data_IF_296213645521
#
_entry.id   IF_296213645521
#
_cell.length_a   1.000
_cell.length_b   1.000
_cell.length_c   1.000
_cell.angle_alpha   90.00
_cell.angle_beta   90.00
_cell.angle_gamma   90.00
#
_symmetry.space_group_name_H-M   'P 1'
#
loop_
_entity.id
_entity.type
_entity.pdbx_description
1 polymer ?
#
# COMPACT_ATOMS: atom_id res chain seq x y z
N UNK A 1 -22.81 1.48 6.42
CA UNK A 1 -23.84 1.90 5.87
C UNK A 1 -23.69 3.19 7.20
N UNK A 2 -23.26 3.24 8.44
CA UNK A 2 -23.06 4.57 9.22
C UNK A 2 -22.70 5.70 8.41
N UNK A 3 -21.95 5.43 7.65
CA UNK A 3 -21.13 6.77 7.10
C UNK A 3 -21.97 7.38 5.75
N UNK A 4 -22.48 6.24 5.10
CA UNK A 4 -23.69 7.24 4.09
C UNK A 4 -25.04 7.59 4.87
N UNK A 5 -25.20 6.84 6.07
CA UNK A 5 -26.14 7.63 6.90
C UNK A 5 -25.81 9.55 7.43
N UNK A 6 -24.56 9.26 7.68
CA UNK A 6 -24.06 10.63 8.02
C UNK A 6 -23.53 11.61 6.91
N UNK A 7 -23.71 10.81 6.19
CA UNK A 7 -23.36 11.84 4.54
C UNK A 7 -24.66 12.78 4.13
N UNK A 8 -25.87 12.01 4.57
CA UNK A 8 -26.93 12.20 3.95
C UNK A 8 -27.87 13.21 5.18
N UNK A 9 -27.17 13.58 6.44
CA UNK A 9 -27.47 14.08 7.52
C UNK A 9 -27.60 15.46 6.78
N UNK A 10 -28.46 16.38 7.78
CA UNK A 10 -28.56 17.81 7.43
C UNK A 10 -27.34 18.86 8.00
N UNK A 11 -26.63 18.28 8.81
CA UNK A 11 -25.79 19.13 9.98
C UNK A 11 -24.77 17.97 10.59
N UNK A 12 -23.48 18.50 10.65
CA UNK A 12 -22.73 16.96 11.21
C UNK A 12 -22.26 16.20 9.91
N UNK A 13 -22.40 16.59 8.92
CA UNK A 13 -22.54 15.31 8.04
C UNK A 13 -21.18 15.23 7.36
N UNK A 14 -20.07 15.35 7.73
CA UNK A 14 -19.06 15.01 7.95
C UNK A 14 -18.84 13.59 8.57
N UNK A 15 -18.54 12.63 8.15
CA UNK A 15 -17.88 11.23 9.03
C UNK A 15 -16.37 11.64 9.18
N UNK A 16 -15.92 11.17 10.58
CA UNK A 16 -14.55 11.52 10.79
C UNK A 16 -14.39 9.48 11.33
N UNK A 17 -13.26 9.12 10.39
CA UNK A 17 -13.53 7.85 11.01
C UNK A 17 -12.45 7.77 11.84
N UNK A 18 -13.01 6.84 13.24
CA UNK A 18 -11.70 6.75 14.44
C UNK A 18 -11.18 5.22 14.43
N UNK A 19 -10.11 5.19 14.72
CA UNK A 19 -9.41 3.88 15.04
C UNK A 19 -8.04 4.18 15.17
N UNK A 20 -7.29 2.46 15.25
CA UNK A 20 -6.16 2.64 15.43
C UNK A 20 -5.49 2.25 13.86
N UNK A 21 -4.36 2.75 13.77
CA UNK A 21 -3.52 2.60 12.39
C UNK A 21 -3.54 1.07 11.98
N UNK A 22 -4.00 0.73 10.74
CA UNK A 22 -4.34 -0.50 10.12
C UNK A 22 -5.79 -1.31 10.42
N UNK A 23 -6.59 -0.46 10.46
CA UNK A 23 -7.17 -1.39 11.26
C UNK A 23 -8.65 -1.10 9.74
N UNK A 24 -7.98 -0.54 8.58
CA UNK A 24 -8.76 -0.50 7.50
C UNK A 24 -9.90 0.74 7.01
N UNK A 25 -9.09 1.92 8.00
CA UNK A 25 -10.53 2.77 7.91
C UNK A 25 -10.47 3.48 6.40
N UNK A 26 -9.34 3.61 5.44
CA UNK A 26 -9.04 3.50 3.37
C UNK A 26 -10.02 3.00 3.08
N UNK A 27 -10.26 1.26 3.57
CA UNK A 27 -10.95 1.12 2.70
C UNK A 27 -11.86 0.65 3.09
N UNK A 28 -12.69 1.72 3.80
CA UNK A 28 -14.20 1.88 4.12
C UNK A 28 -14.52 3.01 3.01
N UNK A 29 -13.83 3.93 2.87
CA UNK A 29 -13.70 5.09 1.85
C UNK A 29 -13.88 4.67 0.47
N UNK A 30 -12.51 3.49 0.14
CA UNK A 30 -12.74 2.59 -0.95
C UNK A 30 -14.24 1.80 -1.30
N UNK A 31 -14.51 1.47 -0.01
CA UNK A 31 -16.02 0.21 -0.29
C UNK A 31 -16.85 1.27 -0.32
N UNK A 32 -16.79 2.64 0.18
CA UNK A 32 -18.52 3.76 -0.40
C UNK A 32 -18.00 3.66 -1.62
N UNK A 33 -17.12 4.39 -2.61
CA UNK A 33 -16.60 4.47 -3.40
C UNK A 33 -17.19 3.36 -4.84
N UNK A 34 -16.94 2.11 -4.14
CA UNK A 34 -17.35 1.34 -4.98
C UNK A 34 -18.75 0.86 -4.84
N UNK A 35 -19.44 1.42 -3.90
CA UNK A 35 -21.00 1.04 -4.07
C UNK A 35 -21.94 2.52 -4.31
N UNK A 36 -20.65 3.24 -4.39
CA UNK A 36 -21.38 4.52 -5.03
C UNK A 36 -21.38 4.53 -6.38
N UNK A 37 -20.29 3.53 -6.96
CA UNK A 37 -20.08 3.15 -8.52
C UNK A 37 -21.37 2.01 -9.13
N UNK A 38 -21.83 1.43 -8.46
CA UNK A 38 -22.36 0.32 -8.19
C UNK A 38 -23.83 0.62 -8.44
N UNK A 39 -23.86 1.96 -7.77
CA UNK A 39 -25.70 2.53 -7.79
C UNK A 39 -26.24 1.87 -6.54
N UNK A 40 -25.71 1.17 -5.74
CA UNK A 40 -26.36 0.52 -4.54
C UNK A 40 -26.22 1.02 -3.30
N UNK A 41 -26.73 2.66 -3.36
CA UNK A 41 -26.85 3.23 -2.20
C UNK A 41 -27.64 4.71 -2.27
N UNK A 42 -28.15 5.20 -1.19
CA UNK A 42 -29.51 6.05 -1.50
C UNK A 42 -29.04 7.47 -2.65
N UNK A 43 -30.09 8.35 -2.96
CA UNK A 43 -30.15 8.90 -4.00
C UNK A 43 -29.17 10.42 -3.27
N UNK A 44 -29.11 10.33 -2.10
CA UNK A 44 -28.45 11.43 -1.41
C UNK A 44 -26.64 11.22 -1.84
N UNK A 45 -26.29 10.27 -2.12
CA UNK A 45 -24.75 10.06 -2.47
C UNK A 45 -24.59 9.15 -3.47
N UNK A 46 -25.97 9.09 -4.44
CA UNK A 46 -25.67 8.55 -5.93
C UNK A 46 -25.12 9.51 -6.74
N UNK A 47 -24.42 9.31 -7.42
CA UNK A 47 -23.40 9.78 -8.56
C UNK A 47 -22.59 10.46 -7.75
N UNK A 48 -22.46 10.74 -6.38
CA UNK A 48 -20.94 11.34 -6.09
C UNK A 48 -19.44 10.71 -6.52
N UNK A 49 -18.59 11.31 -6.70
CA UNK A 49 -17.09 10.65 -6.72
C UNK A 49 -16.54 10.87 -5.23
N UNK A 50 -15.76 9.67 -4.93
CA UNK A 50 -14.78 9.95 -3.63
C UNK A 50 -13.34 9.99 -4.25
N UNK A 51 -12.72 11.37 -3.53
CA UNK A 51 -11.41 11.53 -4.32
C UNK A 51 -10.65 12.36 -2.79
N UNK A 52 -9.27 11.29 -3.11
CA UNK A 52 -8.75 11.47 -1.60
C UNK A 52 -7.62 12.47 -2.05
N UNK A 53 -7.95 13.48 -1.42
CA UNK A 53 -6.62 14.55 -0.88
C UNK A 53 -5.83 14.33 -0.15
N UNK A 54 -4.68 14.14 -0.60
CA UNK A 54 -3.02 14.04 0.06
C UNK A 54 -2.20 15.36 -0.06
N UNK A 55 -2.38 15.89 1.51
CA UNK A 55 -2.14 16.88 1.95
C UNK A 55 -0.74 17.13 2.29
N UNK A 56 -0.16 15.92 2.75
CA UNK A 56 1.79 15.84 3.02
C UNK A 56 2.32 15.93 1.65
N UNK A 57 1.74 15.78 0.45
CA UNK A 57 2.04 15.37 -0.96
C UNK A 57 1.90 16.64 -1.35
N UNK A 58 0.97 17.87 -0.78
CA UNK A 58 0.68 18.95 -1.26
C UNK A 58 1.93 20.11 -0.58
N UNK A 59 1.97 19.91 0.63
CA UNK A 59 3.07 20.75 1.32
C UNK A 59 4.60 20.29 0.80
N UNK A 60 5.15 19.20 0.83
CA UNK A 60 6.07 18.81 0.05
C UNK A 60 6.75 19.23 -0.97
N UNK A 61 5.35 19.46 -2.40
CA UNK A 61 5.28 20.11 -3.50
C UNK A 61 5.42 21.28 -3.35
N UNK A 62 5.46 22.23 -2.12
CA UNK A 62 5.64 24.01 -2.24
C UNK A 62 6.58 24.36 -1.32
N UNK A 63 7.06 25.12 -2.40
CA UNK A 63 8.22 26.34 -1.57
C UNK A 63 8.01 26.97 -0.64
N UNK A 64 6.74 27.46 -0.79
CA UNK A 64 6.37 28.60 0.55
C UNK A 64 4.99 28.03 0.64
N UNK A 65 4.97 28.77 1.81
CA UNK A 65 3.59 28.61 2.33
C UNK A 65 2.11 29.06 0.96
N UNK A 66 2.18 30.33 1.03
CA UNK A 66 1.31 30.95 0.05
C UNK A 66 1.00 29.37 -1.09
N UNK A 67 2.11 29.01 -1.97
CA UNK A 67 1.62 27.98 -2.75
C UNK A 67 1.03 27.29 -2.31
N UNK A 68 1.21 26.74 -1.64
CA UNK A 68 0.35 25.45 -0.59
C UNK A 68 -1.05 25.97 0.03
N UNK A 69 -1.54 27.25 0.25
CA UNK A 69 -2.57 28.11 0.54
C UNK A 69 -3.12 28.12 -0.60
N UNK A 70 -2.68 28.54 -1.74
CA UNK A 70 -3.28 28.58 -3.26
C UNK A 70 -4.26 27.30 -3.58
N UNK A 71 -2.78 26.54 -3.86
CA UNK A 71 -3.17 24.81 -4.20
C UNK A 71 -4.72 24.68 -3.18
N UNK A 72 -4.66 24.57 -1.55
CA UNK A 72 -6.33 24.35 -1.40
C UNK A 72 -6.96 25.02 -1.55
N UNK A 73 -7.26 26.41 -1.52
CA UNK A 73 -8.14 27.39 -2.28
C UNK A 73 -8.36 26.59 -3.59
N UNK A 74 -7.88 26.17 -4.94
CA UNK A 74 -7.70 25.80 -5.69
C UNK A 74 -8.84 24.48 -5.98
N UNK A 75 -8.33 23.66 -5.05
CA UNK A 75 -8.86 22.18 -5.03
C UNK A 75 -10.37 22.29 -4.22
N UNK A 76 -10.70 23.48 -3.70
CA UNK A 76 -12.08 23.91 -3.01
C UNK A 76 -12.94 24.41 -3.86
N UNK A 77 -12.32 25.23 -4.51
CA UNK A 77 -12.92 25.88 -5.62
C UNK A 77 -13.43 24.90 -6.57
N UNK A 78 -12.95 24.06 -7.03
CA UNK A 78 -13.33 23.16 -8.12
C UNK A 78 -14.14 21.78 -7.94
N UNK A 79 -13.66 21.64 -6.24
CA UNK A 79 -14.71 20.52 -5.63
C UNK A 79 -16.12 21.18 -5.69
N UNK A 80 -16.17 22.55 -5.08
CA UNK A 80 -17.72 23.06 -4.98
C UNK A 80 -18.28 23.24 -6.53
N UNK A 81 -17.35 23.76 -7.40
CA UNK A 81 -17.97 23.97 -8.68
C UNK A 81 -18.47 22.71 -9.25
N UNK A 82 -17.80 21.60 -8.94
CA UNK A 82 -18.10 20.12 -9.19
C UNK A 82 -19.60 19.88 -8.88
N UNK A 83 -19.84 20.09 -7.53
CA UNK A 83 -20.71 19.57 -6.57
C UNK A 83 -20.96 18.26 -6.58
N UNK A 84 -20.54 17.71 -6.81
CA UNK A 84 -20.45 15.54 -6.49
C UNK A 84 -19.37 15.14 -6.02
N UNK A 85 -18.20 15.62 -5.60
CA UNK A 85 -17.12 15.43 -4.41
C UNK A 85 -18.02 15.42 -3.29
N UNK A 86 -16.97 14.12 -3.14
CA UNK A 86 -16.77 13.57 -1.32
C UNK A 86 -15.36 13.61 -1.50
N UNK A 87 -14.57 14.31 -0.41
CA UNK A 87 -13.12 14.75 -0.46
C UNK A 87 -12.63 13.38 0.57
N UNK A 88 -12.28 12.33 0.51
CA UNK A 88 -11.53 11.81 1.29
C UNK A 88 -10.08 12.32 2.13
N UNK A 89 -9.55 12.79 3.55
CA UNK A 89 -8.54 12.94 3.55
C UNK A 89 -8.34 11.84 5.16
N UNK A 90 -7.28 10.89 4.71
CA UNK A 90 -6.72 10.48 5.56
C UNK A 90 -5.65 11.55 6.79
N UNK A 91 -5.30 10.51 7.98
CA UNK A 91 -4.54 11.57 8.79
C UNK A 91 -4.97 13.17 9.19
N UNK A 92 -6.76 13.18 9.45
CA UNK A 92 -7.39 14.38 9.06
C UNK A 92 -6.75 15.22 10.23
N UNK A 93 -5.93 14.96 11.30
CA UNK A 93 -5.15 15.68 12.25
C UNK A 93 -3.97 16.66 11.34
N UNK A 94 -3.86 16.25 10.76
CA UNK A 94 -2.61 16.88 9.34
C UNK A 94 -3.30 18.51 9.24
N UNK A 95 -4.66 18.33 9.04
CA UNK A 95 -5.38 19.67 8.84
C UNK A 95 -4.99 21.26 10.04
N UNK A 96 -5.08 20.55 11.19
CA UNK A 96 -5.01 21.56 12.18
C UNK A 96 -3.36 21.86 12.80
N UNK A 97 -2.22 21.63 12.00
CA UNK A 97 -0.92 22.33 12.25
C UNK A 97 -0.55 20.92 13.53
N UNK A 98 -0.30 19.72 12.79
CA UNK A 98 0.61 19.09 13.41
C UNK A 98 1.96 19.29 13.93
N UNK A 99 2.27 20.51 13.37
CA UNK A 99 3.51 20.88 13.48
C UNK A 99 4.04 21.63 15.08
N UNK A 100 4.25 22.13 16.19
CA UNK A 100 4.56 22.76 17.23
C UNK A 100 5.36 23.48 16.50
N UNK A 101 5.74 23.46 15.41
CA UNK A 101 7.26 24.18 14.76
C UNK A 101 6.27 25.60 13.98
N UNK A 102 7.55 26.94 14.82
CA UNK A 102 6.89 28.32 14.14
C UNK A 102 6.69 28.12 12.47
N UNK A 103 5.62 28.30 11.90
CA UNK A 103 5.78 27.44 10.21
C UNK A 103 4.37 26.75 10.26
N UNK A 104 3.93 25.88 11.23
CA UNK A 104 3.00 24.75 10.73
C UNK A 104 1.93 25.70 9.95
N UNK A 105 1.92 24.96 8.22
CA UNK A 105 0.72 25.20 7.49
C UNK A 105 -0.82 24.78 8.16
N UNK A 106 -1.61 26.19 8.49
CA UNK A 106 -2.85 25.56 9.22
C UNK A 106 -3.74 25.50 8.14
N UNK A 107 -3.98 24.43 7.58
CA UNK A 107 -5.16 23.98 6.07
C UNK A 107 -6.33 24.36 6.99
N UNK A 108 -7.10 24.30 8.26
CA UNK A 108 -8.57 24.50 8.96
C UNK A 108 -8.67 25.65 8.70
N UNK A 109 -7.82 26.75 8.51
CA UNK A 109 -8.82 27.96 8.41
C UNK A 109 -9.14 28.46 7.19
N UNK A 110 -9.07 27.36 6.06
CA UNK A 110 -9.13 27.76 4.83
C UNK A 110 -10.56 26.74 4.34
N UNK A 111 -10.25 25.38 5.04
CA UNK A 111 -11.52 24.10 4.88
C UNK A 111 -12.48 24.92 5.86
N UNK A 112 -12.10 25.68 7.09
CA UNK A 112 -13.35 25.89 8.14
C UNK A 112 -14.44 26.69 7.47
N UNK A 113 -14.32 27.39 6.55
CA UNK A 113 -15.45 28.64 5.51
C UNK A 113 -16.46 27.16 4.97
N UNK A 114 -15.38 26.91 3.95
CA UNK A 114 -16.56 26.01 3.11
C UNK A 114 -17.40 24.70 3.54
N UNK A 115 -16.52 24.21 4.73
CA UNK A 115 -17.12 22.82 5.88
C UNK A 115 -18.73 23.73 6.65
N UNK A 116 -18.15 24.97 6.97
CA UNK A 116 -19.38 25.59 7.22
C UNK A 116 -20.47 26.00 6.76
N UNK A 117 -20.15 26.42 5.70
CA UNK A 117 -21.13 26.77 4.64
C UNK A 117 -22.23 25.11 3.64
N UNK A 118 -21.04 24.51 4.54
CA UNK A 118 -21.60 23.10 3.48
C UNK A 118 -21.55 22.85 1.94
N UNK A 119 -20.47 23.79 1.81
CA UNK A 119 -19.79 23.73 -0.12
C UNK A 119 -19.23 22.44 -0.42
N UNK A 120 -18.77 21.92 0.56
CA UNK A 120 -17.93 21.16 0.51
C UNK A 120 -18.13 19.56 1.69
N UNK A 121 -18.27 18.88 1.25
CA UNK A 121 -18.72 17.42 2.12
C UNK A 121 -16.97 16.80 2.22
N UNK A 122 -16.68 16.63 3.71
CA UNK A 122 -15.28 15.53 3.96
C UNK A 122 -15.79 14.37 4.66
N UNK A 123 -15.05 13.31 4.48
CA UNK A 123 -14.63 12.28 4.66
C UNK A 123 -13.03 12.18 5.86
N UNK A 124 -13.27 12.16 6.92
CA UNK A 124 -11.43 12.39 7.54
C UNK A 124 -11.85 10.78 8.13
N UNK A 125 -10.45 10.34 8.37
CA UNK A 125 -9.63 9.00 9.01
C UNK A 125 -8.52 9.82 9.58
N UNK A 126 -8.64 9.06 11.35
CA UNK A 126 -7.36 9.78 12.18
C UNK A 126 -7.36 8.59 13.33
N UNK A 127 -7.29 8.58 14.17
CA UNK A 127 -6.55 7.96 15.63
C UNK A 127 -7.55 9.03 16.51
N UNK A 128 -7.86 7.58 17.48
CA UNK A 128 -8.73 8.25 19.00
C UNK A 128 -7.79 9.34 19.61
N UNK A 129 -6.80 9.44 19.75
CA UNK A 129 -5.31 9.63 20.55
C UNK A 129 -5.39 11.39 19.68
N UNK A 130 -5.47 11.48 18.16
CA UNK A 130 -5.06 12.84 17.16
C UNK A 130 -6.23 13.31 17.21
N UNK A 131 -7.41 12.59 17.56
CA UNK A 131 -8.40 13.29 17.23
C UNK A 131 -9.37 14.13 18.19
N UNK A 132 -9.03 13.42 19.76
CA UNK A 132 -9.19 14.33 20.87
C UNK A 132 -8.23 15.29 20.86
N UNK A 133 -6.80 15.25 20.79
CA UNK A 133 -6.15 16.47 20.86
C UNK A 133 -5.83 17.32 19.92
N UNK A 134 -6.45 16.97 18.72
CA UNK A 134 -6.24 18.44 17.45
C UNK A 134 -8.08 18.81 17.03
N UNK A 135 -9.25 17.85 17.60
CA UNK A 135 -10.57 18.41 17.43
C UNK A 135 -11.29 18.66 18.68
N UNK A 136 -10.85 18.09 19.51
CA UNK A 136 -11.65 18.20 20.73
C UNK A 136 -11.17 19.52 21.76
N UNK A 137 -9.91 19.45 21.75
CA UNK A 137 -9.16 19.94 22.69
C UNK A 137 -8.44 21.58 22.35
N UNK A 138 -8.30 22.19 21.07
CA UNK A 138 -7.98 22.79 19.55
C UNK A 138 -8.87 23.48 18.92
N UNK A 139 -10.49 22.89 18.65
CA UNK A 139 -11.04 23.12 17.52
C UNK A 139 -12.60 23.01 17.82
N UNK A 140 -13.01 23.31 18.45
CA UNK A 140 -14.23 22.85 18.87
C UNK A 140 -15.27 23.61 17.59
N UNK A 141 -14.78 24.03 16.73
CA UNK A 141 -15.90 24.68 14.89
C UNK A 141 -15.83 23.57 14.16
N UNK A 142 -14.14 23.24 14.44
CA UNK A 142 -14.57 21.65 13.63
C UNK A 142 -14.69 20.48 14.02
N UNK A 143 -14.96 20.40 15.31
CA UNK A 143 -15.43 19.18 16.12
C UNK A 143 -17.18 19.49 15.70
N UNK A 144 -18.00 20.42 15.62
CA UNK A 144 -19.52 20.65 15.54
C UNK A 144 -19.92 20.73 14.02
N UNK A 145 -18.88 19.98 13.27
CA UNK A 145 -18.77 19.90 11.88
C UNK A 145 -18.80 18.60 11.28
N UNK A 146 -18.15 17.70 12.02
CA UNK A 146 -17.34 16.17 12.40
C UNK A 146 -18.74 15.21 12.84
N UNK A 147 -18.69 14.10 12.44
CA UNK A 147 -19.33 13.34 13.34
C UNK A 147 -18.46 12.24 13.63
N UNK A 148 -18.01 11.75 14.67
CA UNK A 148 -17.07 10.45 14.89
C UNK A 148 -17.97 9.44 14.60
N UNK A 149 -17.13 8.37 13.98
CA UNK A 149 -17.31 6.84 13.63
C UNK A 149 -16.31 5.48 13.87
N UNK A 150 -16.33 5.35 15.51
CA UNK A 150 -15.21 4.28 15.68
C UNK A 150 -15.05 3.06 14.69
N UNK A 151 -14.09 2.77 14.33
CA UNK A 151 -14.09 1.65 13.64
C UNK A 151 -12.62 1.01 14.31
N UNK A 152 -13.56 -0.28 14.52
CA UNK A 152 -13.00 -1.02 15.50
C UNK A 152 -11.94 -2.16 15.22
N UNK A 153 -11.06 -2.63 15.52
CA UNK A 153 -10.60 -3.78 14.79
C UNK A 153 -11.47 -5.29 14.65
N UNK A 154 -10.65 -5.52 13.44
CA UNK A 154 -11.68 -6.90 13.20
C UNK A 154 -11.71 -7.71 13.84
N UNK A 155 -12.67 -8.74 13.48
CA UNK A 155 -12.60 -10.21 14.58
C UNK A 155 -10.92 -11.22 13.67
N UNK A 156 -11.01 -12.28 14.21
CA UNK A 156 -10.28 -12.67 13.43
C UNK A 156 -10.85 -13.68 12.31
N UNK A 157 -12.46 -14.14 12.18
CA UNK A 157 -13.36 -14.53 11.26
C UNK A 157 -13.13 -13.31 10.22
N UNK A 158 -13.56 -12.18 10.49
CA UNK A 158 -13.76 -10.66 9.75
C UNK A 158 -12.55 -10.87 9.16
N UNK A 159 -11.26 -10.84 10.04
CA UNK A 159 -9.86 -10.51 8.77
C UNK A 159 -9.77 -11.71 8.16
N UNK A 160 -9.96 -12.82 7.99
CA UNK A 160 -10.19 -14.02 7.11
C UNK A 160 -10.85 -13.57 5.89
N UNK A 161 -12.03 -13.30 6.36
CA UNK A 161 -12.26 -12.83 4.58
C UNK A 161 -12.16 -11.74 4.56
N UNK A 162 -11.61 -10.74 4.85
CA UNK A 162 -11.09 -9.96 4.27
C UNK A 162 -9.62 -10.09 3.52
N UNK A 163 -8.87 -11.08 4.02
CA UNK A 163 -7.76 -11.82 3.14
C UNK A 163 -8.38 -12.44 2.16
N UNK A 164 -9.33 -13.17 2.19
CA UNK A 164 -9.53 -14.09 0.75
C UNK A 164 -10.54 -13.16 -0.24
N UNK A 165 -10.87 -11.93 0.00
CA UNK A 165 -11.13 -11.15 -0.94
C UNK A 165 -10.29 -10.14 -1.33
N UNK A 166 -8.82 -10.54 -1.12
CA UNK A 166 -7.71 -9.77 -1.93
C UNK A 166 -6.59 -10.51 -2.12
N UNK A 167 -6.86 -12.11 -2.05
CA UNK A 167 -6.17 -12.90 -2.11
C UNK A 167 -5.74 -12.69 -3.84
N UNK A 168 -6.63 -12.94 -4.42
CA UNK A 168 -6.53 -12.95 -6.05
C UNK A 168 -5.83 -11.36 -6.25
N UNK A 169 -5.76 -10.49 -5.94
CA UNK A 169 -4.51 -9.24 -6.30
C UNK A 169 -3.65 -9.71 -6.24
N UNK A 170 -3.10 -10.15 -4.77
CA UNK A 170 -1.68 -10.85 -4.16
C UNK A 170 -1.15 -12.09 -5.40
N UNK A 171 -2.21 -12.56 -5.56
CA UNK A 171 -1.66 -13.94 -6.17
C UNK A 171 -1.05 -13.26 -7.05
N UNK A 172 -1.92 -12.90 -8.31
CA UNK A 172 -1.67 -11.54 -9.85
C UNK A 172 -0.25 -11.24 -9.59
N UNK A 173 0.05 -10.27 -8.30
CA UNK A 173 0.86 -9.54 -7.83
C UNK A 173 2.41 -10.44 -7.87
N UNK A 174 2.46 -11.34 -7.41
CA UNK A 174 3.71 -12.17 -6.71
C UNK A 174 3.71 -13.28 -7.80
N UNK A 175 2.72 -13.64 -8.72
CA UNK A 175 2.48 -14.70 -9.29
C UNK A 175 2.37 -16.51 -8.50
N UNK A 176 2.04 -16.26 -7.55
CA UNK A 176 2.09 -17.38 -6.27
C UNK A 176 0.72 -17.68 -5.80
N UNK A 177 0.49 -19.02 -5.42
CA UNK A 177 -0.76 -19.38 -5.19
C UNK A 177 -1.13 -19.35 -3.56
N UNK A 178 -2.09 -19.04 -2.89
CA UNK A 178 -2.08 -18.55 -1.80
C UNK A 178 -3.46 -19.72 -1.16
N UNK A 179 -3.17 -20.10 0.14
CA UNK A 179 -4.25 -21.46 0.17
C UNK A 179 -4.98 -21.00 1.33
N UNK A 180 -5.71 -21.40 1.95
CA UNK A 180 -7.07 -20.97 3.04
C UNK A 180 -6.11 -20.95 4.33
N UNK A 181 -5.65 -22.47 4.47
CA UNK A 181 -4.65 -22.57 5.62
C UNK A 181 -3.31 -21.42 5.47
N UNK A 182 -3.17 -21.01 4.74
CA UNK A 182 -1.96 -19.61 4.72
C UNK A 182 -2.94 -18.81 5.23
N UNK A 183 -3.88 -18.63 4.57
CA UNK A 183 -4.88 -16.80 4.76
C UNK A 183 -4.93 -17.30 6.41
N UNK A 184 -5.58 -18.36 7.11
CA UNK A 184 -5.61 -18.62 8.63
C UNK A 184 -4.85 -18.36 9.31
N UNK A 185 -3.93 -18.69 8.77
CA UNK A 185 -2.29 -18.82 10.02
C UNK A 185 -1.99 -17.59 9.62
N UNK A 186 -1.81 -16.76 8.73
CA UNK A 186 -1.10 -15.03 8.22
C UNK A 186 -2.26 -14.47 9.84
N UNK A 187 -3.48 -14.86 9.56
CA UNK A 187 -4.37 -14.05 11.09
C UNK A 187 -4.17 -14.33 12.10
N UNK A 188 -4.46 -15.58 12.51
CA UNK A 188 -4.01 -16.55 13.64
C UNK A 188 -2.49 -16.27 14.72
N UNK A 189 -1.48 -16.16 13.76
CA UNK A 189 -0.05 -16.23 14.01
C UNK A 189 0.11 -14.62 14.53
N UNK A 190 -0.07 -13.74 13.50
CA UNK A 190 -0.66 -12.17 13.58
C UNK A 190 -1.11 -11.83 14.75
N UNK A 191 -2.20 -12.62 15.09
CA UNK A 191 -3.20 -11.84 16.45
C UNK A 191 -2.16 -12.36 17.77
N UNK A 192 -1.77 -13.74 17.63
CA UNK A 192 -1.33 -14.25 18.90
C UNK A 192 0.37 -13.77 19.07
N UNK A 193 1.55 -13.28 18.10
CA UNK A 193 2.86 -12.99 18.82
C UNK A 193 3.16 -11.72 17.71
N UNK A 194 2.37 -10.74 16.98
CA UNK A 194 2.60 -9.44 17.46
C UNK A 194 1.86 -8.72 17.59
N UNK A 195 1.81 -7.89 18.55
CA UNK A 195 0.86 -7.47 19.63
C UNK A 195 1.05 -5.94 19.50
N UNK A 196 1.84 -5.40 18.56
CA UNK A 196 2.43 -3.65 18.66
C UNK A 196 1.73 -3.37 17.31
N UNK A 197 0.81 -4.16 16.49
CA UNK A 197 -0.46 -3.69 15.07
C UNK A 197 -1.51 -4.58 15.35
N UNK A 198 -2.57 -3.82 14.38
CA UNK A 198 -3.22 -4.21 14.30
C UNK A 198 -4.02 -4.95 13.02
N UNK A 199 -4.81 -6.04 13.29
CA UNK A 199 -5.73 -7.01 11.80
C UNK A 199 -6.95 -5.65 11.54
N UNK A 200 -6.82 -5.69 9.88
CA UNK A 200 -6.29 -6.56 9.19
C UNK A 200 -4.68 -6.60 8.83
N UNK A 201 -3.88 -5.33 8.75
CA UNK A 201 -3.16 -4.79 8.17
C UNK A 201 -1.62 -5.78 8.46
N UNK A 202 -1.75 -6.18 9.85
CA UNK A 202 -0.49 -7.00 10.20
C UNK A 202 -0.60 -8.37 9.16
N UNK A 203 -1.71 -9.16 9.26
CA UNK A 203 -2.14 -10.16 8.27
C UNK A 203 -1.58 -10.31 6.77
N UNK A 204 -2.21 -9.18 6.19
CA UNK A 204 -1.94 -8.66 5.43
C UNK A 204 -0.15 -8.77 4.50
N UNK A 205 0.12 -7.69 5.70
CA UNK A 205 1.58 -7.54 5.56
C UNK A 205 2.30 -9.07 5.71
N UNK A 206 1.93 -9.68 6.55
CA UNK A 206 2.69 -11.20 6.59
C UNK A 206 2.24 -12.18 5.48
N UNK A 207 1.08 -11.97 4.72
CA UNK A 207 0.91 -12.65 3.46
C UNK A 207 1.74 -12.16 2.24
N UNK A 208 1.82 -10.75 2.11
CA UNK A 208 2.42 -10.01 1.29
C UNK A 208 4.27 -10.52 1.43
N UNK A 209 5.06 -10.77 2.26
CA UNK A 209 6.20 -10.86 2.87
C UNK A 209 6.32 -12.37 2.61
N UNK A 210 5.36 -13.66 3.16
CA UNK A 210 5.54 -14.18 2.58
C UNK A 210 5.51 -15.01 1.34
N UNK A 211 4.44 -14.31 0.54
CA UNK A 211 4.64 -13.91 -0.89
C UNK A 211 5.36 -13.72 -1.55
N UNK A 212 6.19 -12.38 -1.25
CA UNK A 212 7.65 -12.22 -1.79
C UNK A 212 8.49 -13.14 -1.75
N UNK A 213 8.83 -13.91 -0.57
CA UNK A 213 9.49 -14.68 -0.16
C UNK A 213 9.90 -16.07 -0.88
N UNK A 214 8.59 -16.46 -1.01
CA UNK A 214 8.24 -18.01 -2.21
C UNK A 214 8.82 -17.34 -3.86
N UNK A 215 8.42 -16.81 -3.89
CA UNK A 215 8.93 -15.67 -5.40
C UNK A 215 10.02 -15.75 -5.26
N UNK A 216 11.22 -14.91 -4.57
CA UNK A 216 12.25 -15.04 -4.21
C UNK A 216 13.05 -16.05 -4.07
N UNK A 217 12.44 -17.20 -3.25
CA UNK A 217 13.00 -18.61 -3.08
C UNK A 217 12.98 -19.29 -4.53
N UNK A 218 11.88 -19.02 -5.75
CA UNK A 218 11.75 -19.83 -7.11
C UNK A 218 12.88 -19.53 -7.69
N UNK A 219 13.63 -18.23 -7.24
CA UNK A 219 14.61 -18.03 -8.29
C UNK A 219 16.13 -18.24 -8.08
N UNK A 220 16.11 -19.15 -7.19
CA UNK A 220 17.75 -19.99 -6.82
C UNK A 220 18.25 -20.39 -8.15
N UNK A 221 19.12 -19.01 -9.13
CA UNK A 221 19.45 -19.43 -10.15
C UNK A 221 20.29 -20.68 -10.35
N UNK A 222 20.40 -21.74 -11.04
CA UNK A 222 21.23 -23.34 -10.94
C UNK A 222 22.35 -23.24 -10.94
N UNK A 223 22.95 -24.07 -10.17
CA UNK A 223 24.66 -23.78 -10.57
C UNK A 223 25.43 -23.28 -11.97
N UNK A 224 24.78 -24.35 -12.49
CA UNK A 224 24.98 -23.79 -14.24
C UNK A 224 24.99 -23.29 -14.90
N UNK A 225 23.59 -22.19 -14.47
CA UNK A 225 23.86 -21.18 -14.98
C UNK A 225 25.04 -19.97 -14.67
N UNK A 226 25.06 -20.34 -13.01
CA UNK A 226 26.62 -19.08 -12.66
C UNK A 226 27.53 -19.75 -13.25
N UNK A 227 27.82 -21.01 -13.25
CA UNK A 227 28.87 -21.47 -13.85
C UNK A 227 29.36 -20.73 -14.86
N UNK A 228 28.48 -20.84 -15.82
CA UNK A 228 28.66 -20.39 -17.51
C UNK A 228 28.81 -19.01 -17.47
N UNK A 229 28.06 -17.97 -16.48
CA UNK A 229 28.56 -16.48 -16.47
C UNK A 229 30.01 -16.72 -15.91
N UNK A 230 30.47 -16.96 -15.02
CA UNK A 230 31.61 -17.10 -14.49
C UNK A 230 32.72 -17.59 -15.55
N UNK A 231 32.25 -18.30 -16.54
CA UNK A 231 33.18 -18.53 -17.43
C UNK A 231 33.19 -18.27 -18.56
N UNK A 232 31.96 -17.41 -19.21
CA UNK A 232 31.86 -16.06 -20.08
C UNK A 232 32.78 -14.81 -19.95
N UNK A 233 32.49 -14.21 -18.47
CA UNK A 233 33.60 -13.02 -17.73
C UNK A 233 34.78 -13.67 -17.83
N UNK A 234 35.35 -14.68 -17.42
CA UNK A 234 36.84 -15.24 -17.73
C UNK A 234 37.49 -15.21 -19.15
N UNK A 235 36.37 -15.22 -20.15
CA UNK A 235 36.73 -15.61 -21.60
C UNK A 235 36.83 -14.21 -21.99
N UNK A 236 36.23 -13.06 -21.74
CA UNK A 236 36.51 -11.93 -21.48
C UNK A 236 37.90 -11.23 -21.22
N UNK A 237 38.19 -11.51 -20.42
CA UNK A 237 39.31 -11.02 -19.58
C UNK A 237 40.29 -11.67 -20.96
N UNK A 238 40.06 -13.01 -20.87
CA UNK A 238 41.52 -13.38 -21.42
C UNK A 238 41.90 -13.15 -23.10
N UNK A 239 40.36 -12.67 -23.57
CA UNK A 239 40.37 -12.29 -24.48
C UNK A 239 41.17 -10.82 -24.62
N UNK A 240 40.08 -9.58 -23.87
CA UNK A 240 41.37 -8.37 -23.86
C UNK A 240 42.80 -8.42 -23.58
N UNK A 241 43.28 -9.54 -22.87
CA UNK A 241 44.70 -9.68 -22.60
C UNK A 241 45.32 -10.58 -23.73
N UNK A 242 44.62 -11.07 -24.62
CA UNK A 242 44.74 -11.49 -26.02
C UNK A 242 45.18 -10.57 -26.83
N UNK A 243 43.82 -9.75 -26.96
CA UNK A 243 44.45 -8.74 -27.93
C UNK A 243 45.40 -7.41 -27.24
N UNK A 244 45.66 -7.24 -26.18
CA UNK A 244 46.51 -6.13 -25.77
C UNK A 244 48.03 -7.08 -26.11
N UNK A 245 48.43 -8.18 -25.94
CA UNK A 245 49.41 -8.51 -26.47
C UNK A 245 49.69 -9.20 -28.24
N UNK A 246 48.60 -8.37 -28.71
CA UNK A 246 48.99 -8.92 -30.23
C UNK A 246 48.34 -9.81 -30.43
N UNK A 247 48.07 -11.38 -29.89
CA UNK A 247 47.68 -12.84 -29.99
C UNK A 247 46.58 -12.56 -30.58
N UNK A 248 46.22 -12.29 -32.14
CA UNK A 248 44.90 -12.68 -32.39
C UNK A 248 44.61 -13.27 -32.87
N UNK A 249 45.15 -14.63 -33.29
CA UNK A 249 44.77 -16.26 -33.50
C UNK A 249 44.39 -16.66 -32.35
N UNK A 250 45.16 -16.32 -31.12
CA UNK A 250 44.46 -16.87 -29.84
C UNK A 250 43.07 -16.12 -29.55
N UNK A 251 43.02 -14.97 -29.86
CA UNK A 251 42.07 -13.68 -29.33
C UNK A 251 41.06 -14.76 -30.40
N UNK A 252 40.61 -14.84 -31.25
CA UNK A 252 39.93 -15.67 -32.16
C UNK A 252 39.27 -16.71 -32.24
N UNK A 253 40.38 -17.72 -31.59
CA UNK A 253 39.82 -19.12 -31.10
C UNK A 253 38.93 -18.52 -29.46
N UNK A 254 39.41 -18.29 -28.62
CA UNK A 254 38.84 -17.47 -27.23
C UNK A 254 37.23 -16.64 -27.74
N UNK A 255 37.25 -15.76 -29.06
CA UNK A 255 35.62 -15.47 -29.19
C UNK A 255 34.84 -16.34 -29.48
N UNK A 256 35.18 -17.39 -30.55
CA UNK A 256 34.48 -18.55 -30.64
C UNK A 256 34.21 -19.61 -29.69
N UNK A 257 35.16 -19.60 -28.70
CA UNK A 257 34.68 -20.35 -27.24
C UNK A 257 33.46 -19.46 -26.23
N UNK A 258 33.40 -18.22 -26.08
CA UNK A 258 33.16 -17.69 -25.31
C UNK A 258 31.57 -17.23 -26.29
N UNK A 259 31.64 -17.05 -27.49
CA UNK A 259 29.94 -16.99 -27.89
C UNK A 259 29.44 -18.67 -28.18
N UNK A 260 30.26 -19.83 -27.92
CA UNK A 260 29.66 -21.03 -27.55
C UNK A 260 29.32 -21.21 -25.92
N UNK A 261 29.70 -20.27 -25.32
CA UNK A 261 29.43 -20.44 -24.09
C UNK A 261 28.39 -19.44 -24.18
N UNK A 262 28.25 -18.62 -24.57
CA UNK A 262 27.30 -17.50 -24.29
C UNK A 262 25.89 -18.59 -25.11
N UNK A 263 25.58 -19.18 -25.81
CA UNK A 263 24.74 -19.58 -26.76
C UNK A 263 24.42 -20.69 -25.74
N UNK A 264 24.97 -21.36 -25.06
CA UNK A 264 24.67 -22.50 -23.83
C UNK A 264 23.85 -21.52 -22.47
N UNK A 265 24.20 -20.70 -22.37
CA UNK A 265 24.02 -19.47 -21.12
C UNK A 265 22.37 -19.70 -21.70
N UNK A 266 22.16 -18.39 -23.11
CA UNK A 266 20.77 -18.32 -23.17
C UNK A 266 19.93 -19.42 -23.17
N UNK A 267 20.32 -20.64 -23.78
CA UNK A 267 19.28 -21.70 -23.34
C UNK A 267 18.43 -22.33 -22.19
N UNK A 268 20.47 -22.77 -21.58
CA UNK A 268 19.59 -22.57 -20.68
C UNK A 268 19.06 -21.45 -19.36
N UNK A 269 19.15 -20.27 -19.93
CA UNK A 269 18.36 -19.37 -19.33
C UNK A 269 17.03 -19.72 -19.72
N UNK A 270 16.31 -19.63 -21.16
CA UNK A 270 15.60 -20.17 -21.39
C UNK A 270 14.65 -21.13 -20.99
N UNK A 271 15.57 -22.24 -20.63
CA UNK A 271 14.35 -23.69 -19.97
C UNK A 271 14.35 -23.06 -18.42
N UNK A 272 15.46 -22.52 -18.17
CA UNK A 272 15.23 -22.22 -16.54
C UNK A 272 13.41 -21.27 -16.34
N UNK A 273 13.57 -20.10 -17.05
CA UNK A 273 12.33 -19.40 -17.54
C UNK A 273 11.04 -20.00 -17.82
N UNK A 274 11.35 -21.17 -18.84
CA UNK A 274 9.87 -21.71 -18.77
C UNK A 274 9.75 -22.71 -17.73
N UNK A 275 10.19 -23.22 -16.92
CA UNK A 275 10.45 -24.15 -15.75
C UNK A 275 10.24 -23.65 -14.51
N UNK A 276 10.38 -22.23 -14.45
CA UNK A 276 10.26 -21.48 -13.24
C UNK A 276 8.77 -21.15 -13.44
N UNK A 277 7.98 -20.76 -14.91
CA UNK A 277 6.70 -20.42 -14.58
C UNK A 277 5.34 -21.68 -15.25
N UNK A 278 6.37 -23.03 -14.71
CA UNK A 278 5.43 -24.39 -14.52
C UNK A 278 4.96 -24.50 -13.15
N UNK A 279 6.17 -23.94 -12.39
CA UNK A 279 6.45 -24.64 -11.18
C UNK A 279 5.61 -23.36 -10.32
N UNK A 280 4.22 -23.97 -9.74
CA UNK A 280 3.72 -23.47 -8.90
C UNK A 280 3.73 -23.37 -8.01
N UNK A 281 4.00 -21.81 -7.43
CA UNK A 281 4.48 -21.19 -5.38
C UNK A 281 3.72 -21.27 -4.99
N UNK A 282 3.43 -22.00 -3.99
CA UNK A 282 2.74 -21.87 -2.88
C UNK A 282 2.27 -21.45 -1.43
N UNK A 283 2.36 -20.69 -0.83
CA UNK A 283 2.04 -20.12 0.54
C UNK A 283 1.03 -20.55 1.19
N UNK A 284 1.66 -21.31 1.90
CA UNK A 284 0.56 -21.98 2.83
C UNK A 284 1.19 -21.63 4.46
N UNK A 285 0.95 -22.50 5.41
CA UNK A 285 0.83 -22.28 7.52
C UNK A 285 2.21 -22.06 7.37
N UNK A 286 3.01 -22.95 6.48
CA UNK A 286 4.90 -23.24 6.68
C UNK A 286 4.88 -21.37 6.83
N UNK A 287 5.25 -21.22 5.12
CA UNK A 287 5.81 -20.27 4.69
C UNK A 287 5.54 -18.71 5.44
N UNK A 288 3.86 -18.65 6.34
CA UNK A 288 3.55 -17.62 7.33
C UNK A 288 4.46 -17.62 8.62
N UNK A 289 4.24 -19.11 8.98
CA UNK A 289 5.09 -19.32 10.45
C UNK A 289 6.46 -18.82 10.36
N UNK A 290 7.30 -19.23 8.73
CA UNK A 290 8.76 -18.93 9.09
C UNK A 290 8.70 -17.34 8.77
N UNK A 291 7.95 -16.38 8.22
CA UNK A 291 7.61 -15.09 8.09
C UNK A 291 7.78 -14.59 9.80
N UNK A 292 6.65 -15.35 10.28
CA UNK A 292 6.31 -14.78 12.21
C UNK A 292 7.57 -15.20 13.12
N UNK A 293 8.28 -16.12 12.59
CA UNK A 293 9.74 -16.52 13.36
C UNK A 293 10.82 -15.17 13.19
N UNK A 294 11.06 -15.01 11.26
CA UNK A 294 11.67 -14.07 11.02
C UNK A 294 11.29 -12.68 12.27
N UNK A 295 10.65 -12.15 12.25
CA UNK A 295 9.85 -10.80 12.77
C UNK A 295 10.04 -11.01 13.95
N UNK A 296 9.63 -12.00 15.07
CA UNK A 296 9.31 -12.00 16.47
C UNK A 296 10.44 -12.64 16.89
N UNK A 297 11.71 -13.26 16.26
CA UNK A 297 12.50 -14.34 16.47
C UNK A 297 12.22 -15.31 17.76
N UNK A 298 10.66 -15.49 17.80
CA UNK A 298 10.16 -16.70 18.39
C UNK A 298 9.77 -17.66 17.17
N UNK A 299 10.54 -18.92 17.90
CA UNK A 299 10.45 -19.84 16.60
C UNK A 299 9.22 -20.83 16.92
N UNK A 300 7.91 -20.12 15.45
CA UNK A 300 6.56 -20.77 15.74
C UNK A 300 6.83 -22.13 14.31
N UNK A 301 5.86 -23.42 14.93
CA UNK A 301 5.69 -24.03 14.40
C UNK A 301 4.67 -24.67 14.26
#
# INVERSE_FOLDING_TARGET
FRVIQILSRRTKNNPCLIGEPGVGKTAIAEGLAQRIASGLVPDTVRGKRVVTLDLSGMVAGSKYRGEFEERIKKVIREVTEAGNVLLFIDELHTIIGAGGAEGAIDASNILKPSLARGEIQLIGATTLEEYRKYYIEKDAALERRFQPVTVEEPTEEQAIEILKGLRERYEKHHHVQITDAGIEAAVKLSARYIADRYLPDKAIDLMDEASSKVRLGGFKMPEKISELECKIARLEEDMETALMEQRFEDAGAIRREKEAARKKYEKQVEKYHRDADKKKLVVGENEIAEIVSDWTKIPVK
#
